data_IF_303967334339
#
_entry.id   IF_303967334339
#
_cell.length_a   1.000
_cell.length_b   1.000
_cell.length_c   1.000
_cell.angle_alpha   90.00
_cell.angle_beta   90.00
_cell.angle_gamma   90.00
#
_symmetry.space_group_name_H-M   'P 1'
#
loop_
_entity.id
_entity.type
_entity.pdbx_description
1 polymer ?
#
# COMPACT_ATOMS: atom_id res chain seq x y z
N UNK A 1 15.19 1.55 22.90
CA UNK A 1 15.69 1.44 21.42
C UNK A 1 15.87 2.48 20.89
N UNK A 2 16.65 3.05 19.46
CA UNK A 2 16.96 4.32 19.26
C UNK A 2 15.61 4.74 18.24
N UNK A 3 15.07 5.91 18.64
CA UNK A 3 14.15 6.33 17.90
C UNK A 3 14.17 6.74 16.02
N UNK A 4 15.15 6.69 15.85
CA UNK A 4 15.51 6.41 14.67
C UNK A 4 15.11 5.24 13.61
N UNK A 5 15.61 3.91 14.28
CA UNK A 5 15.19 2.71 14.30
C UNK A 5 13.80 2.52 14.15
N UNK A 6 13.20 2.92 15.82
CA UNK A 6 11.58 3.12 15.48
C UNK A 6 11.11 3.45 14.64
N UNK A 7 11.07 4.81 13.81
CA UNK A 7 10.38 6.11 12.70
C UNK A 7 10.76 4.60 11.91
N UNK A 8 12.06 4.35 11.38
CA UNK A 8 12.50 3.81 9.86
C UNK A 8 11.86 2.10 9.80
N UNK A 9 11.67 1.43 10.95
CA UNK A 9 10.42 0.35 10.94
C UNK A 9 9.29 0.87 10.75
N UNK A 10 8.70 1.89 11.10
CA UNK A 10 7.27 2.29 10.86
C UNK A 10 6.95 2.30 9.18
N UNK A 11 8.07 3.34 9.14
CA UNK A 11 8.22 3.45 7.45
C UNK A 11 8.43 2.65 6.75
N UNK A 12 9.64 1.68 6.84
CA UNK A 12 9.29 0.33 6.28
C UNK A 12 8.26 -0.23 6.22
N UNK A 13 7.80 -0.78 6.69
CA UNK A 13 6.18 -1.62 6.91
C UNK A 13 5.20 -0.56 6.57
N UNK A 14 4.99 0.98 6.29
CA UNK A 14 4.32 1.72 5.67
C UNK A 14 4.51 1.56 4.36
N UNK A 15 5.65 1.36 3.63
CA UNK A 15 5.64 1.05 2.35
C UNK A 15 5.57 -0.51 1.55
N UNK A 16 5.44 -1.27 2.61
CA UNK A 16 5.33 -2.73 2.21
C UNK A 16 3.77 -3.21 2.14
N UNK A 17 2.80 -2.24 2.95
CA UNK A 17 1.74 -2.25 2.72
C UNK A 17 1.12 -1.49 1.81
N UNK A 18 1.92 -0.33 1.41
CA UNK A 18 1.26 0.64 0.13
C UNK A 18 1.46 -0.33 -1.18
N UNK A 19 2.82 -1.34 -1.02
CA UNK A 19 2.90 -2.20 -2.57
C UNK A 19 2.41 -3.11 -2.48
N UNK A 20 1.24 -4.09 -1.37
CA UNK A 20 0.63 -5.00 -1.08
C UNK A 20 -0.57 -4.62 -1.24
N UNK A 21 -1.27 -3.44 -1.27
CA UNK A 21 -2.71 -2.46 -1.46
C UNK A 21 -2.85 -2.34 -3.26
N UNK A 22 -1.59 -1.81 -3.30
CA UNK A 22 -1.32 -1.50 -4.61
C UNK A 22 -1.39 -2.54 -5.90
N UNK A 23 -0.43 -3.64 -5.89
CA UNK A 23 -1.05 -5.17 -6.26
C UNK A 23 -2.62 -5.94 -6.51
N UNK A 24 -3.28 -5.36 -5.35
CA UNK A 24 -4.74 -6.07 -4.62
C UNK A 24 -5.54 -5.19 -5.09
N UNK A 25 -5.13 -3.82 -5.90
CA UNK A 25 -5.89 -2.97 -6.63
C UNK A 25 -5.96 -3.41 -7.80
N UNK A 26 -4.68 -3.46 -8.58
CA UNK A 26 -3.89 -3.54 -9.73
C UNK A 26 -5.05 -5.06 -10.10
N UNK A 27 -5.33 -6.08 -9.04
CA UNK A 27 -5.74 -7.39 -9.60
C UNK A 27 -7.69 -7.10 -9.20
N UNK A 28 -7.44 -6.40 -8.59
CA UNK A 28 -9.37 -5.95 -8.70
C UNK A 28 -9.80 -5.00 -9.74
N UNK A 29 -9.00 -4.49 -10.67
CA UNK A 29 -9.36 -3.94 -11.53
C UNK A 29 -9.28 -4.99 -12.93
N UNK A 30 -8.36 -5.91 -12.79
CA UNK A 30 -8.12 -6.93 -13.76
C UNK A 30 -9.22 -8.12 -13.46
N UNK A 31 -10.06 -7.91 -12.57
CA UNK A 31 -11.34 -8.71 -12.08
C UNK A 31 -12.57 -8.18 -12.35
N UNK A 32 -12.21 -6.78 -12.24
CA UNK A 32 -13.72 -6.12 -12.50
C UNK A 32 -13.94 -6.08 -14.28
N UNK A 33 -12.55 -5.50 -14.91
CA UNK A 33 -12.48 -5.80 -16.55
C UNK A 33 -12.91 -6.74 -16.74
N UNK A 34 -12.80 -7.86 -16.19
CA UNK A 34 -13.37 -9.39 -16.38
C UNK A 34 -14.66 -9.24 -16.83
N UNK A 35 -15.42 -9.31 -15.50
CA UNK A 35 -17.19 -8.91 -15.22
C UNK A 35 -17.86 -8.50 -16.16
N UNK A 36 -17.17 -7.32 -16.83
CA UNK A 36 -17.31 -6.06 -17.83
C UNK A 36 -17.53 -6.71 -18.70
N UNK A 37 -16.44 -7.50 -19.27
CA UNK A 37 -16.37 -8.12 -20.72
C UNK A 37 -17.66 -9.69 -20.55
N UNK A 38 -17.90 -9.92 -19.09
CA UNK A 38 -18.56 -11.18 -19.17
C UNK A 38 -20.04 -10.94 -19.41
N UNK A 39 -20.38 -9.66 -18.94
CA UNK A 39 -21.83 -8.94 -19.41
C UNK A 39 -22.00 -8.45 -20.28
N UNK A 40 -21.16 -8.29 -21.24
CA UNK A 40 -20.89 -7.70 -22.63
C UNK A 40 -21.56 -9.10 -23.78
N UNK A 41 -20.44 -9.73 -22.97
CA UNK A 41 -20.23 -11.04 -23.95
C UNK A 41 -21.73 -12.04 -23.87
N UNK A 42 -22.57 -11.92 -22.64
CA UNK A 42 -23.72 -12.59 -22.55
C UNK A 42 -24.83 -11.63 -23.27
N UNK A 43 -24.55 -10.25 -23.59
CA UNK A 43 -26.04 -9.17 -24.36
C UNK A 43 -25.61 -9.57 -25.31
N UNK A 44 -24.56 -9.89 -26.07
CA UNK A 44 -24.06 -10.16 -27.30
C UNK A 44 -24.49 -11.60 -28.11
N UNK A 45 -24.72 -12.46 -27.24
CA UNK A 45 -24.71 -13.78 -27.52
C UNK A 45 -26.41 -14.11 -27.21
N UNK A 46 -27.07 -13.97 -26.60
CA UNK A 46 -28.31 -13.91 -25.81
C UNK A 46 -29.40 -13.11 -26.42
N UNK A 47 -30.38 -13.88 -26.81
CA UNK A 47 -31.88 -12.71 -27.71
C UNK A 47 -32.66 -11.79 -26.46
N UNK A 48 -31.99 -10.98 -26.11
CA UNK A 48 -32.62 -10.46 -24.72
C UNK A 48 -34.37 -9.64 -25.04
N UNK A 49 -35.06 -10.17 -24.24
CA UNK A 49 -36.46 -9.61 -24.20
C UNK A 49 -36.68 -8.38 -23.00
N UNK A 50 -36.98 -7.44 -23.07
CA UNK A 50 -37.15 -6.42 -22.80
C UNK A 50 -36.94 -6.30 -21.25
N UNK A 51 -37.43 -7.22 -20.56
CA UNK A 51 -37.46 -7.57 -19.24
C UNK A 51 -36.06 -7.95 -18.90
N UNK A 52 -35.14 -8.77 -19.51
CA UNK A 52 -34.06 -9.27 -19.01
C UNK A 52 -33.19 -8.27 -19.73
N UNK A 53 -33.08 -7.10 -21.00
CA UNK A 53 -32.53 -6.42 -21.14
C UNK A 53 -32.01 -5.24 -20.25
N UNK A 54 -33.24 -4.98 -19.56
CA UNK A 54 -33.35 -3.76 -18.69
C UNK A 54 -32.45 -4.47 -17.20
N UNK A 55 -32.95 -6.12 -17.11
CA UNK A 55 -31.93 -6.69 -16.30
C UNK A 55 -30.37 -5.92 -16.38
N UNK A 56 -29.83 -7.01 -17.33
CA UNK A 56 -28.77 -7.03 -17.83
C UNK A 56 -27.99 -5.27 -17.65
N UNK A 57 -28.62 -4.19 -18.45
CA UNK A 57 -28.61 -3.21 -18.33
C UNK A 57 -28.06 -2.80 -16.97
N UNK A 58 -28.80 -2.62 -15.79
CA UNK A 58 -28.58 -2.68 -14.08
C UNK A 58 -27.67 -3.43 -13.90
N UNK A 59 -27.42 -4.69 -14.47
CA UNK A 59 -25.93 -5.42 -13.70
C UNK A 59 -24.95 -4.67 -14.35
N UNK A 60 -24.42 -4.39 -15.75
CA UNK A 60 -23.49 -3.49 -16.25
C UNK A 60 -23.24 -2.65 -15.65
N UNK A 61 -24.28 -1.72 -15.78
CA UNK A 61 -24.05 -0.29 -14.73
C UNK A 61 -23.31 0.00 -13.58
N UNK A 62 -23.76 -1.57 -12.85
CA UNK A 62 -23.46 -1.57 -11.27
C UNK A 62 -21.95 -1.58 -11.82
N UNK A 63 -21.13 -2.80 -12.41
CA UNK A 63 -20.44 -3.65 -12.85
C UNK A 63 -19.56 -2.12 -13.08
N UNK A 64 -20.03 -1.14 -13.96
CA UNK A 64 -19.19 -0.50 -14.08
C UNK A 64 -18.89 0.34 -13.19
N UNK A 65 -19.55 1.00 -12.14
CA UNK A 65 -19.71 2.08 -11.38
C UNK A 65 -18.53 1.24 -10.25
N UNK A 66 -18.56 0.23 -9.95
CA UNK A 66 -18.03 -0.58 -9.02
C UNK A 66 -16.32 -0.26 -9.63
N UNK A 67 -16.12 -1.19 -10.85
CA UNK A 67 -14.66 0.05 -12.25
C UNK A 67 -14.32 0.75 -11.33
N UNK A 68 -15.23 2.23 -12.03
CA UNK A 68 -14.75 2.87 -11.50
C UNK A 68 -14.04 3.42 -10.18
N UNK A 69 -14.72 3.12 -9.45
CA UNK A 69 -14.18 3.84 -8.31
C UNK A 69 -12.74 2.57 -8.14
N UNK A 70 -12.71 1.20 -7.63
CA UNK A 70 -11.45 0.56 -7.78
C UNK A 70 -10.60 1.28 -8.86
N UNK A 71 -10.70 1.69 -10.44
CA UNK A 71 -9.42 2.36 -10.86
C UNK A 71 -9.22 3.81 -10.61
N UNK A 72 -10.31 4.41 -10.12
CA UNK A 72 -9.28 5.70 -9.29
C UNK A 72 -8.95 5.52 -7.99
N UNK A 73 -9.31 4.73 -7.51
CA UNK A 73 -8.20 4.50 -6.10
C UNK A 73 -7.12 3.51 -6.44
N UNK A 74 -6.67 2.71 -7.30
CA UNK A 74 -5.48 2.14 -8.22
C UNK A 74 -4.69 2.91 -8.66
N UNK A 75 -4.80 4.19 -9.32
CA UNK A 75 -4.62 5.29 -9.98
C UNK A 75 -3.80 6.07 -8.95
N UNK A 76 -5.08 6.74 -8.00
CA UNK A 76 -3.96 7.17 -7.08
C UNK A 76 -3.37 6.96 -6.14
N UNK A 77 -3.18 5.84 -5.81
CA UNK A 77 -1.97 4.83 -5.38
C UNK A 77 -0.63 4.81 -6.34
N UNK A 78 -1.08 4.25 -8.03
CA UNK A 78 0.12 4.65 -8.55
C UNK A 78 0.83 5.80 -8.90
N UNK A 79 0.10 7.08 -8.64
CA UNK A 79 0.47 7.93 -8.28
C UNK A 79 1.44 8.43 -7.16
N UNK A 80 1.08 7.92 -6.24
CA UNK A 80 1.79 8.34 -4.81
C UNK A 80 3.15 7.31 -5.22
N UNK A 81 2.91 6.06 -5.29
CA UNK A 81 4.29 5.02 -5.56
C UNK A 81 5.55 5.78 -6.39
N UNK A 82 4.78 6.45 -7.68
CA UNK A 82 5.68 7.21 -8.89
C UNK A 82 6.34 8.23 -8.29
N UNK A 83 5.11 8.89 -7.95
CA UNK A 83 5.37 10.43 -6.66
C UNK A 83 7.11 10.47 -6.22
N UNK A 84 6.71 9.47 -5.18
CA UNK A 84 7.66 9.23 -4.24
C UNK A 84 8.82 8.51 -4.46
N UNK A 85 8.91 7.62 -5.68
CA UNK A 85 9.34 6.41 -6.32
C UNK A 85 9.90 5.81 -4.60
N UNK A 86 8.88 5.02 -4.35
CA UNK A 86 9.31 4.57 -2.88
C UNK A 86 10.12 3.21 -2.65
N UNK A 87 10.49 2.88 -4.14
CA UNK A 87 11.73 1.62 -4.28
C UNK A 87 13.57 2.61 -3.84
N UNK A 88 13.33 3.80 -4.01
CA UNK A 88 14.44 4.31 -3.96
C UNK A 88 13.86 4.49 -2.19
N UNK A 89 13.10 5.07 -2.02
CA UNK A 89 12.75 5.58 -0.93
C UNK A 89 13.21 4.89 0.31
N UNK A 90 12.34 3.13 -0.06
CA UNK A 90 12.56 2.42 0.95
C UNK A 90 14.45 1.65 1.18
N UNK A 91 14.96 1.92 0.09
CA UNK A 91 16.59 1.61 -0.17
C UNK A 91 17.38 2.76 0.77
N UNK A 92 16.80 3.85 0.63
CA UNK A 92 17.41 5.21 1.71
C UNK A 92 17.15 4.77 2.89
N UNK A 93 15.94 4.30 3.12
CA UNK A 93 15.56 4.01 4.77
C UNK A 93 16.33 2.34 5.05
N UNK A 94 16.84 1.50 3.92
CA UNK A 94 17.27 0.38 5.08
C UNK A 94 18.53 1.01 5.30
N UNK A 95 19.08 1.54 4.19
CA UNK A 95 20.58 2.02 4.29
C UNK A 95 20.53 3.38 5.97
N UNK A 96 19.56 3.51 5.90
CA UNK A 96 19.94 4.48 7.10
C UNK A 96 19.71 4.18 8.27
N UNK A 97 18.75 3.33 8.41
CA UNK A 97 18.55 1.84 9.65
C UNK A 97 19.63 1.20 9.83
N UNK A 98 20.70 0.84 8.84
CA UNK A 98 21.62 0.23 9.16
C UNK A 98 22.78 0.49 9.31
N UNK A 99 23.25 1.87 8.82
CA UNK A 99 24.11 2.87 9.96
C UNK A 99 23.56 3.26 11.35
N UNK A 100 22.41 3.19 11.32
CA UNK A 100 21.66 3.53 12.71
C UNK A 100 22.11 2.51 13.68
N UNK A 101 21.77 1.14 13.32
CA UNK A 101 21.93 0.35 13.89
C UNK A 101 23.40 0.08 14.11
N UNK A 102 24.50 0.13 13.60
CA UNK A 102 25.98 0.28 13.81
C UNK A 102 26.58 1.47 14.77
N UNK A 103 25.89 2.11 14.88
CA UNK A 103 26.36 3.90 15.07
C UNK A 103 25.71 3.66 16.47
N UNK A 104 24.58 3.07 16.98
CA UNK A 104 23.88 2.65 18.09
C UNK A 104 24.35 1.68 18.79
N UNK A 105 24.83 0.29 18.40
CA UNK A 105 26.17 -0.61 18.64
C UNK A 105 27.42 0.02 19.36
N UNK A 106 27.82 1.08 18.87
CA UNK A 106 28.72 1.79 18.94
C UNK A 106 28.60 2.65 20.20
N UNK A 107 27.87 3.26 20.14
CA UNK A 107 26.76 4.07 21.53
C UNK A 107 26.61 3.45 23.04
N UNK A 108 26.25 2.56 22.43
CA UNK A 108 26.11 1.56 23.54
C UNK A 108 27.07 0.97 24.55
N UNK A 109 28.50 0.65 23.76
CA UNK A 109 29.59 0.08 24.32
C UNK A 109 30.36 1.38 24.76
N UNK A 110 30.16 2.47 24.31
CA UNK A 110 30.64 3.75 25.37
C UNK A 110 29.67 4.02 26.38
N UNK A 111 28.54 3.93 26.26
CA UNK A 111 27.85 4.06 27.82
C UNK A 111 27.86 2.77 28.80
N UNK A 112 28.76 2.04 28.19
CA UNK A 112 28.90 0.56 29.01
C UNK A 112 29.22 0.58 30.54
N UNK A 113 28.61 0.42 31.50
CA UNK A 113 29.03 0.54 32.96
C UNK A 113 28.85 1.74 33.14
N UNK A 114 27.94 2.83 32.86
CA UNK A 114 27.68 4.14 32.93
C UNK A 114 26.37 3.90 33.01
N UNK A 115 25.43 4.30 34.46
CA UNK A 115 23.53 4.66 34.74
C UNK A 115 23.59 5.49 33.96
N UNK A 116 23.54 5.51 32.50
CA UNK A 116 22.48 6.53 31.77
C UNK A 116 22.12 6.12 30.45
N UNK A 117 20.50 6.21 30.50
CA UNK A 117 19.58 5.82 29.63
C UNK A 117 19.15 7.03 29.03
N UNK A 118 19.06 6.58 27.83
CA UNK A 118 18.33 8.19 26.69
C UNK A 118 16.69 7.97 26.88
N UNK A 119 15.89 7.02 27.71
CA UNK A 119 14.91 7.13 27.80
C UNK A 119 14.44 7.88 29.40
N UNK A 120 15.53 8.00 29.93
CA UNK A 120 15.35 8.89 31.11
C UNK A 120 16.00 10.08 31.43
N UNK A 121 17.13 10.46 30.23
CA UNK A 121 17.18 11.93 29.74
C UNK A 121 16.35 12.79 28.96
N UNK A 122 15.75 12.17 28.33
CA UNK A 122 14.47 11.94 27.61
C UNK A 122 13.26 12.71 27.76
N UNK A 123 13.29 11.69 29.18
CA UNK A 123 11.85 11.99 29.61
C UNK A 123 10.44 11.09 28.76
N UNK A 124 11.22 10.33 27.73
CA UNK A 124 10.25 10.01 26.93
C UNK A 124 10.03 8.22 27.78
N UNK A 125 9.05 8.25 29.05
CA UNK A 125 8.39 7.07 29.24
C UNK A 125 7.59 6.58 27.92
N UNK A 126 7.68 5.28 27.42
CA UNK A 126 6.69 4.93 26.77
C UNK A 126 5.37 4.31 27.72
#
# INVERSE_FOLDING_TARGET
MCLAIEYGTALSETINKIKKDHEKLKKLVSECDIKVNQIYHDIEINNLNAANGFKKYKELQKALRERRVVKHEYASLTHLLRTFDVNKVEGQIHKTMENTKKSEDSNQLYRCGWNISIEGIVGLTS
#
